data_IF_804141862419
#
_entry.id   IF_804141862419
#
_cell.length_a   1.000
_cell.length_b   1.000
_cell.length_c   1.000
_cell.angle_alpha   90.00
_cell.angle_beta   90.00
_cell.angle_gamma   90.00
#
_symmetry.space_group_name_H-M   'P 1'
#
loop_
_entity.id
_entity.type
_entity.pdbx_description
1 polymer ?
#
# COMPACT_ATOMS: atom_id res chain seq x y z
N UNK A 1 -0.41 -15.08 2.64
CA UNK A 1 -1.41 -16.26 1.41
C UNK A 1 -2.36 -15.94 0.63
N UNK A 2 -2.99 -14.86 0.27
CA UNK A 2 -3.49 -14.26 -0.40
C UNK A 2 -2.88 -13.89 -1.90
N UNK A 3 -2.15 -12.99 -1.72
CA UNK A 3 -0.71 -12.76 -3.08
C UNK A 3 -0.62 -13.90 -3.65
N UNK A 4 0.31 -14.74 -2.56
CA UNK A 4 0.93 -15.87 -3.22
C UNK A 4 -0.03 -16.53 -4.10
N UNK A 5 -1.28 -17.07 -3.58
CA UNK A 5 -2.49 -17.99 -4.27
C UNK A 5 -2.52 -17.45 -5.87
N UNK A 6 -2.70 -15.69 -5.71
CA UNK A 6 -2.74 -14.76 -6.87
C UNK A 6 -1.17 -14.58 -7.98
N UNK A 7 -0.49 -14.90 -7.41
CA UNK A 7 0.73 -15.15 -8.05
C UNK A 7 1.03 -16.17 -8.63
N UNK A 8 0.56 -17.62 -7.98
CA UNK A 8 0.48 -18.47 -9.14
C UNK A 8 -0.74 -18.91 -10.06
N UNK A 9 -2.04 -18.01 -9.63
CA UNK A 9 -2.30 -18.35 -10.51
C UNK A 9 -2.34 -17.47 -11.78
N UNK A 10 -1.65 -16.59 -11.73
CA UNK A 10 -1.16 -15.25 -12.75
C UNK A 10 0.12 -16.12 -13.98
N UNK A 11 1.33 -17.06 -13.09
CA UNK A 11 1.99 -17.75 -13.82
C UNK A 11 1.51 -18.80 -14.63
N UNK A 12 0.43 -19.49 -13.54
CA UNK A 12 -0.51 -20.24 -14.46
C UNK A 12 -0.92 -20.13 -15.43
N UNK A 13 -2.16 -19.39 -15.38
CA UNK A 13 -2.68 -19.09 -16.29
C UNK A 13 -2.15 -18.26 -17.48
N UNK A 14 -0.69 -17.45 -17.68
CA UNK A 14 -0.03 -17.25 -18.38
C UNK A 14 0.39 -18.24 -19.40
N UNK A 15 0.97 -20.07 -18.95
CA UNK A 15 1.69 -20.72 -19.66
C UNK A 15 0.40 -22.07 -20.11
N UNK A 16 -0.68 -20.90 -19.82
CA UNK A 16 -2.33 -22.60 -20.74
C UNK A 16 -2.82 -21.80 -21.38
N UNK A 17 -3.11 -22.36 -22.99
CA UNK A 17 -3.64 -22.17 -23.62
C UNK A 17 -5.39 -22.14 -23.26
N UNK A 18 -6.30 -21.64 -23.97
CA UNK A 18 -7.54 -21.68 -24.25
C UNK A 18 -8.40 -21.98 -24.87
N UNK A 19 -8.84 -22.99 -24.73
CA UNK A 19 -9.50 -23.38 -25.88
C UNK A 19 -11.57 -22.41 -26.46
N UNK A 20 -10.76 -22.13 -27.46
CA UNK A 20 -12.14 -21.01 -28.54
C UNK A 20 -13.11 -22.10 -28.90
N UNK A 21 -14.36 -22.15 -28.90
CA UNK A 21 -15.29 -22.99 -29.32
C UNK A 21 -15.76 -21.89 -30.70
N UNK A 22 -14.82 -21.07 -30.94
CA UNK A 22 -14.97 -20.27 -32.56
C UNK A 22 -14.28 -21.18 -33.40
N UNK A 23 -12.88 -21.67 -33.01
CA UNK A 23 -11.88 -21.95 -33.86
C UNK A 23 -11.90 -23.64 -33.92
N UNK A 24 -12.63 -24.61 -32.69
CA UNK A 24 -12.27 -25.14 -32.37
C UNK A 24 -10.91 -25.84 -31.83
N UNK A 25 -9.76 -25.09 -31.87
CA UNK A 25 -8.80 -24.70 -31.65
C UNK A 25 -8.33 -24.20 -29.99
N UNK A 26 -7.00 -24.77 -29.72
CA UNK A 26 -5.99 -23.76 -28.25
C UNK A 26 -5.35 -22.62 -29.14
N UNK A 27 -5.94 -21.32 -28.29
CA UNK A 27 -5.59 -20.13 -28.74
C UNK A 27 -5.05 -19.59 -27.57
N UNK A 28 -3.62 -19.48 -27.87
CA UNK A 28 -2.94 -18.61 -26.37
C UNK A 28 -3.82 -17.00 -26.19
N UNK A 29 -4.72 -16.64 -25.22
CA UNK A 29 -5.44 -15.63 -25.48
C UNK A 29 -4.91 -14.67 -24.30
N UNK A 30 -3.31 -14.56 -24.06
CA UNK A 30 -2.57 -13.82 -23.50
C UNK A 30 -2.12 -12.50 -23.68
N UNK A 31 -3.29 -11.33 -23.49
CA UNK A 31 -2.52 -9.90 -24.44
C UNK A 31 -1.94 -9.09 -23.66
N UNK A 32 -0.85 -8.72 -23.79
CA UNK A 32 -0.06 -7.86 -22.74
C UNK A 32 -0.40 -6.67 -22.53
N UNK A 33 -0.29 -6.49 -21.71
CA UNK A 33 -1.64 -5.32 -20.80
C UNK A 33 -0.52 -4.32 -21.21
N UNK A 34 -0.79 -3.13 -21.88
CA UNK A 34 0.47 -1.97 -21.83
C UNK A 34 0.21 -0.83 -20.31
N UNK A 35 0.98 -1.54 -19.60
CA UNK A 35 0.97 -0.41 -18.24
C UNK A 35 1.13 0.59 -18.01
N UNK A 36 1.04 1.95 -17.68
CA UNK A 36 1.10 3.36 -17.70
C UNK A 36 2.39 3.49 -16.45
N UNK A 37 3.73 2.33 -16.57
CA UNK A 37 4.79 2.36 -15.79
C UNK A 37 4.84 3.63 -15.36
N UNK A 38 4.92 4.73 -15.60
CA UNK A 38 5.43 5.83 -15.29
C UNK A 38 4.84 6.68 -14.24
N UNK A 39 3.36 6.37 -14.02
CA UNK A 39 2.55 6.68 -13.15
C UNK A 39 2.47 5.61 -12.15
N UNK A 40 2.74 4.24 -12.24
CA UNK A 40 3.06 3.39 -11.26
C UNK A 40 3.89 3.41 -10.32
N UNK A 41 5.30 4.04 -11.07
CA UNK A 41 6.15 4.24 -10.61
C UNK A 41 6.46 5.80 -9.87
N UNK A 42 5.89 6.84 -10.10
CA UNK A 42 5.44 7.88 -9.17
C UNK A 42 4.64 7.11 -7.81
N UNK A 43 3.96 6.12 -8.47
CA UNK A 43 3.10 5.94 -6.99
C UNK A 43 3.76 4.94 -6.04
N UNK A 44 4.57 3.99 -6.57
CA UNK A 44 5.55 3.27 -5.47
C UNK A 44 6.63 3.84 -4.98
N UNK A 45 7.18 5.39 -5.49
CA UNK A 45 7.39 6.25 -4.39
C UNK A 45 7.25 7.23 -3.89
N UNK A 46 5.75 7.40 -3.94
CA UNK A 46 4.83 8.34 -3.01
C UNK A 46 4.56 6.82 -1.92
N UNK A 47 4.81 5.59 -1.98
CA UNK A 47 4.35 4.24 -0.99
C UNK A 47 5.70 4.38 -0.47
N UNK A 48 6.82 4.87 -0.73
CA UNK A 48 7.97 4.75 -0.28
C UNK A 48 8.12 5.82 0.60
N UNK A 49 8.10 6.78 0.27
CA UNK A 49 7.82 7.88 0.79
C UNK A 49 6.98 8.02 2.31
N UNK A 50 5.76 7.51 2.13
CA UNK A 50 4.74 6.80 3.30
C UNK A 50 5.44 6.01 4.03
N UNK A 51 5.54 4.88 3.89
CA UNK A 51 6.50 4.21 4.49
C UNK A 51 7.77 4.74 5.41
N UNK A 52 8.90 5.61 5.02
CA UNK A 52 9.49 6.07 5.63
C UNK A 52 9.08 7.29 6.36
N UNK A 53 7.52 7.86 6.35
CA UNK A 53 6.95 8.83 7.78
C UNK A 53 6.60 8.13 8.77
N UNK A 54 5.75 6.49 8.43
CA UNK A 54 5.56 5.44 9.24
C UNK A 54 6.26 5.34 9.98
N UNK A 55 7.63 4.91 9.70
CA UNK A 55 8.66 4.88 10.65
C UNK A 55 9.25 5.60 11.67
N UNK A 56 9.42 7.35 10.74
CA UNK A 56 9.68 8.47 11.88
C UNK A 56 8.47 8.51 13.09
N UNK A 57 7.33 8.26 12.54
CA UNK A 57 6.00 8.23 13.58
C UNK A 57 5.90 7.72 14.85
N UNK A 58 6.33 5.83 14.16
CA UNK A 58 7.25 5.15 15.50
C UNK A 58 8.08 4.82 16.29
N UNK A 59 9.27 5.94 15.67
CA UNK A 59 10.14 6.48 16.47
C UNK A 59 9.52 7.90 17.35
N UNK A 60 9.01 8.77 16.98
CA UNK A 60 8.83 9.95 17.34
C UNK A 60 7.58 9.48 18.85
N UNK A 61 6.71 8.84 18.95
CA UNK A 61 5.86 8.38 20.04
C UNK A 61 7.00 7.29 20.73
N UNK A 62 7.52 6.66 19.68
CA UNK A 62 8.53 5.63 20.94
C UNK A 62 9.72 6.53 22.13
N UNK A 63 10.00 7.77 21.06
CA UNK A 63 10.85 8.45 22.58
C UNK A 63 9.79 8.88 23.29
N UNK A 64 8.47 9.35 23.18
CA UNK A 64 7.61 10.07 23.76
C UNK A 64 7.66 8.97 25.06
N UNK A 65 7.17 7.76 24.90
CA UNK A 65 7.05 7.15 26.13
C UNK A 65 8.31 6.70 26.62
N UNK A 66 9.61 6.27 26.19
CA UNK A 66 10.48 6.55 27.26
C UNK A 66 10.87 7.72 27.72
N UNK A 67 10.79 9.09 27.03
CA UNK A 67 10.89 10.28 28.08
C UNK A 67 10.20 10.68 29.20
N UNK A 68 8.64 10.01 29.20
CA UNK A 68 7.57 10.47 29.92
C UNK A 68 8.12 9.90 31.53
N UNK A 69 8.85 9.14 32.03
CA UNK A 69 9.00 9.40 33.34
C UNK A 69 10.09 10.27 34.04
N UNK A 70 11.07 10.96 32.82
CA UNK A 70 11.96 11.54 33.15
C UNK A 70 11.17 13.03 33.06
N UNK A 71 10.33 13.06 32.16
CA UNK A 71 9.56 14.71 32.49
C UNK A 71 8.60 14.63 33.57
N UNK A 72 8.03 13.54 34.46
CA UNK A 72 7.44 13.83 35.49
C UNK A 72 8.37 14.37 36.85
N UNK A 73 9.56 14.36 36.27
CA UNK A 73 10.80 14.93 37.59
C UNK A 73 10.39 16.05 37.90
N UNK A 74 10.64 17.14 38.98
CA UNK A 74 10.00 18.32 39.41
C UNK A 74 11.52 19.08 39.23
N UNK A 75 11.57 19.92 38.35
CA UNK A 75 12.65 20.81 37.74
C UNK A 75 13.71 20.23 36.77
N UNK A 76 13.25 19.22 36.07
CA UNK A 76 13.35 18.51 34.46
C UNK A 76 12.91 19.51 33.42
N UNK A 77 13.45 20.29 32.76
CA UNK A 77 12.88 20.92 31.32
C UNK A 77 13.81 20.11 30.45
N UNK A 78 12.95 18.92 29.88
CA UNK A 78 13.35 18.37 28.85
C UNK A 78 13.02 19.44 27.36
N UNK A 79 13.61 19.84 26.93
CA UNK A 79 13.24 20.54 25.65
C UNK A 79 12.14 20.32 24.77
N UNK A 80 11.42 21.66 24.30
CA UNK A 80 10.17 20.84 23.75
C UNK A 80 10.67 20.53 22.36
N UNK A 81 10.78 19.13 21.69
CA UNK A 81 10.88 18.81 20.65
C UNK A 81 9.63 18.90 20.13
N UNK A 82 10.47 19.58 18.92
CA UNK A 82 8.86 20.23 17.57
C UNK A 82 8.22 18.81 17.05
N UNK A 83 7.36 18.51 17.42
CA UNK A 83 6.46 17.55 17.24
C UNK A 83 6.12 17.30 16.04
N UNK A 84 6.84 17.33 14.78
CA UNK A 84 6.38 17.35 13.57
C UNK A 84 5.04 15.86 13.37
N UNK A 85 3.95 16.46 12.64
CA UNK A 85 2.98 15.41 12.14
C UNK A 85 2.79 14.26 11.58
N UNK A 86 4.08 13.47 11.66
CA UNK A 86 4.47 12.57 10.73
C UNK A 86 3.67 11.29 10.53
N UNK A 87 2.57 10.89 11.33
CA UNK A 87 1.46 10.23 11.43
C UNK A 87 0.42 10.82 10.17
N UNK A 88 0.03 12.46 10.38
CA UNK A 88 -0.62 12.80 9.21
C UNK A 88 0.33 13.10 7.54
N UNK A 89 1.62 13.02 7.74
CA UNK A 89 1.98 13.10 6.52
C UNK A 89 1.96 11.68 5.97
N UNK A 90 2.21 10.53 7.01
CA UNK A 90 1.82 8.94 5.87
C UNK A 90 0.47 8.94 5.46
N UNK A 91 -0.52 9.63 6.10
CA UNK A 91 -2.20 9.30 5.87
C UNK A 91 -2.49 10.39 4.32
N UNK A 92 -1.84 11.69 4.71
CA UNK A 92 -1.44 12.27 3.29
C UNK A 92 -1.04 11.40 2.20
N UNK A 93 -0.02 10.75 2.39
CA UNK A 93 1.08 9.92 0.87
C UNK A 93 0.05 9.25 1.01
N UNK A 94 -0.71 8.31 1.97
CA UNK A 94 -1.62 7.20 1.58
C UNK A 94 -2.75 7.33 0.54
N UNK A 95 -2.84 8.83 0.84
CA UNK A 95 -4.45 8.91 0.41
C UNK A 95 -3.72 9.22 -1.04
N UNK A 96 -2.46 9.89 -1.65
CA UNK A 96 -2.31 10.38 -2.66
C UNK A 96 -1.61 9.21 -3.64
N UNK A 97 -1.37 8.21 -2.87
CA UNK A 97 -1.14 6.63 -3.85
C UNK A 97 -2.18 6.01 -4.19
N UNK A 98 -3.56 5.79 -3.14
CA UNK A 98 -5.27 6.01 -3.52
C UNK A 98 -5.94 6.49 -4.92
N UNK A 99 -5.37 7.45 -4.47
CA UNK A 99 -5.69 8.60 -5.46
C UNK A 99 -4.92 8.50 -6.98
N UNK A 100 -3.59 7.66 -6.87
CA UNK A 100 -3.14 7.52 -8.30
C UNK A 100 -3.09 6.36 -8.22
N UNK A 101 -3.57 5.56 -8.09
CA UNK A 101 -3.61 3.76 -8.05
C UNK A 101 -5.43 4.08 -9.20
N UNK A 102 -6.37 4.74 -8.68
CA UNK A 102 -7.68 4.97 -9.20
C UNK A 102 -7.34 5.55 -10.77
N UNK A 103 -6.04 6.38 -10.52
CA UNK A 103 -6.31 7.92 -12.01
C UNK A 103 -5.26 6.39 -12.82
N UNK A 104 -4.25 4.95 -12.50
CA UNK A 104 -3.99 4.23 -13.59
C UNK A 104 -5.16 3.46 -13.69
N UNK A 105 -6.23 2.77 -12.92
CA UNK A 105 -7.19 2.20 -13.37
C UNK A 105 -7.81 2.78 -14.63
N UNK A 106 -8.23 4.34 -14.31
CA UNK A 106 -8.88 4.87 -15.41
C UNK A 106 -8.31 4.80 -16.70
N UNK A 107 -6.59 4.97 -16.63
CA UNK A 107 -5.94 5.22 -17.82
C UNK A 107 -5.96 3.60 -18.51
N UNK A 108 -5.79 2.59 -17.62
CA UNK A 108 -5.99 1.50 -18.54
C UNK A 108 -7.39 1.18 -19.38
N UNK A 109 -8.49 1.87 -18.78
CA UNK A 109 -9.52 2.07 -19.27
C UNK A 109 -9.95 2.48 -20.34
N UNK A 110 -9.45 3.71 -20.87
CA UNK A 110 -9.29 4.90 -21.65
C UNK A 110 -8.06 3.51 -22.65
N UNK A 111 -7.48 3.05 -22.45
CA UNK A 111 -7.10 2.18 -23.28
C UNK A 111 -7.26 0.89 -23.78
N UNK A 112 -8.54 0.75 -23.07
CA UNK A 112 -9.35 -0.22 -23.88
C UNK A 112 -9.06 -1.57 -22.82
N UNK A 113 -8.72 -1.78 -21.70
CA UNK A 113 -8.06 -2.66 -20.81
C UNK A 113 -9.38 -2.49 -19.52
N UNK A 114 -10.48 -3.08 -19.39
CA UNK A 114 -11.24 -3.37 -18.85
C UNK A 114 -11.06 -4.69 -18.17
N UNK A 115 -11.76 -4.97 -17.10
CA UNK A 115 -11.50 -6.26 -16.14
C UNK A 115 -11.96 -7.50 -17.06
N UNK A 116 -12.99 -7.39 -17.86
CA UNK A 116 -13.65 -8.34 -18.80
C UNK A 116 -12.77 -8.77 -20.24
N UNK A 117 -11.64 -8.00 -20.14
CA UNK A 117 -11.30 -7.67 -21.57
C UNK A 117 -10.70 -8.71 -22.08
N UNK A 118 -9.24 -9.30 -21.14
CA UNK A 118 -8.68 -10.91 -21.19
C UNK A 118 -8.29 -11.32 -19.70
N UNK A 119 -7.69 -12.33 -19.75
CA UNK A 119 -7.44 -12.67 -18.18
C UNK A 119 -6.16 -12.32 -17.96
N UNK A 120 -5.17 -11.39 -18.84
CA UNK A 120 -4.15 -10.80 -18.40
C UNK A 120 -4.62 -9.51 -17.21
N UNK A 121 -5.75 -8.54 -18.45
CA UNK A 121 -5.99 -7.59 -17.24
C UNK A 121 -7.15 -7.92 -15.99
N UNK A 122 -7.64 -8.56 -16.41
CA UNK A 122 -8.23 -9.33 -15.40
C UNK A 122 -7.67 -9.63 -13.99
N UNK A 123 -6.49 -10.39 -13.68
CA UNK A 123 -5.54 -10.81 -12.96
C UNK A 123 -5.04 -8.74 -12.67
N UNK A 124 -4.55 -8.25 -13.35
CA UNK A 124 -3.56 -6.68 -12.79
C UNK A 124 -4.78 -6.03 -11.83
N UNK A 125 -6.40 -6.00 -12.35
CA UNK A 125 -7.07 -5.65 -11.49
C UNK A 125 -7.49 -6.67 -10.66
N UNK A 126 -7.26 -7.98 -10.62
CA UNK A 126 -7.65 -8.13 -9.23
C UNK A 126 -6.49 -8.08 -8.18
N UNK A 127 -5.10 -8.21 -8.45
CA UNK A 127 -3.71 -7.67 -7.43
C UNK A 127 -3.63 -6.70 -7.37
N UNK A 128 -3.68 -5.54 -7.91
CA UNK A 128 -4.20 -4.12 -7.65
C UNK A 128 -5.45 -3.61 -6.94
N UNK A 129 -6.48 -4.11 -7.22
CA UNK A 129 -7.37 -4.09 -6.19
C UNK A 129 -7.28 -4.62 -4.81
N UNK A 130 -7.46 -5.73 -4.95
CA UNK A 130 -6.90 -6.24 -3.60
C UNK A 130 -6.04 -6.09 -2.68
N UNK A 131 -4.38 -5.50 -3.29
CA UNK A 131 -3.67 -4.72 -2.33
C UNK A 131 -4.29 -2.99 -2.05
N UNK A 132 -4.79 -2.21 -2.94
CA UNK A 132 -5.52 -1.03 -2.64
C UNK A 132 -6.80 -1.27 -1.53
N UNK A 133 -7.45 -2.48 -1.00
CA UNK A 133 -8.13 -2.48 -0.43
C UNK A 133 -7.83 -3.09 0.96
N UNK A 134 -6.80 -3.98 1.14
CA UNK A 134 -6.36 -3.78 1.98
C UNK A 134 -4.74 -2.52 3.02
N UNK A 135 -4.28 -1.78 1.76
CA UNK A 135 -4.23 -0.44 2.13
C UNK A 135 -5.28 0.38 2.55
N UNK A 136 -6.48 0.95 1.65
CA UNK A 136 -7.49 1.19 2.12
C UNK A 136 -7.69 0.98 4.00
N UNK A 137 -7.76 -0.27 4.25
CA UNK A 137 -7.83 -0.82 6.01
C UNK A 137 -6.63 -0.05 6.60
N UNK A 138 -5.96 -0.59 6.48
CA UNK A 138 -4.36 0.40 7.27
C UNK A 138 -4.64 1.38 7.30
N UNK A 139 -5.07 2.05 5.84
CA UNK A 139 -4.90 3.83 6.33
C UNK A 139 -6.57 4.53 7.28
N UNK A 140 -7.93 3.57 7.37
CA UNK A 140 -8.50 3.71 8.95
C UNK A 140 -7.60 3.14 9.95
N UNK A 141 -6.49 2.51 10.08
CA UNK A 141 -5.96 2.23 11.44
C UNK A 141 -5.38 2.98 11.40
N UNK A 142 -5.04 4.04 10.83
CA UNK A 142 -3.88 5.07 10.74
C UNK A 142 -4.85 6.21 11.18
N UNK A 143 -5.91 6.60 10.56
CA UNK A 143 -6.85 7.70 11.12
C UNK A 143 -7.13 7.59 12.26
N UNK A 144 -7.60 6.62 12.69
CA UNK A 144 -7.79 6.00 13.74
C UNK A 144 -6.87 6.41 15.22
N UNK A 145 -5.54 6.34 14.92
CA UNK A 145 -4.09 6.18 15.42
C UNK A 145 -3.68 7.69 15.21
N UNK A 146 -4.02 8.70 14.48
CA UNK A 146 -4.25 10.15 14.09
C UNK A 146 -5.63 10.89 14.89
N UNK A 147 -6.34 9.93 15.10
CA UNK A 147 -7.71 10.48 16.28
C UNK A 147 -7.34 10.43 17.85
N UNK A 148 -6.72 9.08 17.96
CA UNK A 148 -6.34 9.27 19.35
C UNK A 148 -4.91 10.01 19.30
N UNK A 149 -4.55 10.28 19.03
CA UNK A 149 -3.06 11.31 19.09
C UNK A 149 -3.57 13.17 19.66
N UNK A 150 -4.54 13.40 18.14
CA UNK A 150 -5.59 14.99 19.08
C UNK A 150 -6.37 14.91 20.10
N UNK A 151 -7.08 13.71 20.33
CA UNK A 151 -8.17 13.44 21.52
C UNK A 151 -6.82 13.19 22.59
N UNK A 152 -5.75 13.62 22.25
CA UNK A 152 -4.46 13.50 24.05
C UNK A 152 -4.85 12.40 24.54
N UNK A 153 -4.84 11.03 23.98
CA UNK A 153 -4.96 9.55 24.80
C UNK A 153 -3.57 9.15 25.44
N UNK A 154 -3.73 8.89 26.60
CA UNK A 154 -2.22 8.34 27.11
C UNK A 154 -1.10 7.48 25.98
N UNK A 155 0.11 8.09 25.92
CA UNK A 155 1.03 7.70 24.92
C UNK A 155 1.29 6.26 24.80
N UNK A 156 1.41 5.51 25.88
CA UNK A 156 1.37 4.00 26.03
C UNK A 156 0.30 3.57 25.33
N UNK A 157 -0.50 3.71 25.32
CA UNK A 157 -1.96 3.52 24.22
C UNK A 157 -1.94 3.12 22.96
N UNK A 158 -1.45 4.25 22.85
CA UNK A 158 -0.99 5.08 21.37
C UNK A 158 0.33 4.30 20.56
N UNK A 159 1.03 3.59 21.25
CA UNK A 159 2.64 3.39 20.89
C UNK A 159 1.90 2.01 20.42
N UNK A 160 1.56 1.03 21.04
CA UNK A 160 1.02 -0.46 20.48
C UNK A 160 0.20 -0.20 19.46
N UNK A 161 -0.29 0.77 18.89
CA UNK A 161 -1.50 1.21 17.89
C UNK A 161 -0.64 1.68 16.56
N UNK A 162 0.53 2.52 17.39
CA UNK A 162 1.55 3.43 15.92
C UNK A 162 2.32 1.88 15.14
N UNK A 163 2.61 0.90 16.81
CA UNK A 163 3.76 0.40 16.44
C UNK A 163 3.15 -0.64 15.12
N UNK A 164 2.25 -1.64 15.60
CA UNK A 164 1.75 -2.63 15.21
C UNK A 164 1.03 -1.82 13.37
N UNK A 165 0.84 -0.21 13.01
CA UNK A 165 0.32 0.14 11.97
C UNK A 165 1.48 0.00 11.70
N UNK A 166 2.44 0.71 11.65
CA UNK A 166 3.57 1.35 10.95
C UNK A 166 4.47 -0.37 10.22
N UNK A 167 4.34 -1.50 10.99
CA UNK A 167 4.85 -2.86 10.61
C UNK A 167 3.75 -3.08 9.39
N UNK A 168 2.70 -2.97 9.82
CA UNK A 168 1.46 -3.56 8.50
C UNK A 168 1.99 -2.74 7.44
N UNK A 169 2.18 -1.53 7.47
CA UNK A 169 2.22 0.09 6.37
C UNK A 169 3.41 -0.29 5.63
N UNK A 170 4.71 -0.99 6.10
CA UNK A 170 5.76 -1.08 5.58
C UNK A 170 5.78 -3.09 4.80
N UNK A 171 5.13 -3.78 5.54
CA UNK A 171 4.54 -4.57 5.12
C UNK A 171 3.89 -4.97 3.64
N UNK A 172 2.79 -3.34 3.70
CA UNK A 172 1.85 -3.45 2.33
C UNK A 172 3.19 -2.37 1.44
N UNK A 173 3.68 -2.01 1.58
CA UNK A 173 4.84 -1.20 0.70
C UNK A 173 5.85 -2.65 0.07
N UNK A 174 6.29 -3.72 0.78
CA UNK A 174 6.56 -4.91 0.50
C UNK A 174 6.09 -5.38 -0.59
N UNK A 175 4.45 -5.63 -0.20
CA UNK A 175 4.20 -6.73 -0.92
C UNK A 175 3.70 -5.86 -2.61
N UNK A 176 3.49 -3.99 -2.90
CA UNK A 176 3.25 -3.88 -3.59
C UNK A 176 4.53 -3.55 -4.64
N UNK A 177 5.67 -3.42 -4.00
CA UNK A 177 7.06 -3.35 -4.94
C UNK A 177 7.12 -4.69 -5.39
N UNK A 178 6.70 -6.37 -4.72
CA UNK A 178 6.30 -7.62 -5.22
C UNK A 178 5.34 -7.66 -6.65
N UNK A 179 4.45 -6.81 -6.39
CA UNK A 179 3.07 -6.51 -7.35
C UNK A 179 3.50 -6.02 -8.66
N UNK A 180 4.36 -4.82 -8.45
CA UNK A 180 4.80 -3.70 -9.25
C UNK A 180 5.83 -4.90 -10.14
N UNK A 181 6.38 -5.42 -9.47
CA UNK A 181 7.79 -5.85 -10.07
C UNK A 181 7.03 -7.26 -10.77
N UNK A 182 6.39 -7.89 -10.27
CA UNK A 182 5.29 -9.08 -11.01
C UNK A 182 4.82 -8.49 -12.20
N UNK A 183 3.82 -7.46 -12.47
CA UNK A 183 3.56 -7.31 -13.67
C UNK A 183 3.99 -6.23 -14.74
N UNK A 184 5.66 -5.91 -14.12
CA UNK A 184 6.64 -5.46 -14.99
C UNK A 184 7.46 -6.77 -15.53
N UNK A 185 7.73 -7.56 -15.06
CA UNK A 185 8.82 -8.73 -15.43
C UNK A 185 8.14 -10.24 -16.55
N UNK A 186 6.66 -10.11 -15.72
CA UNK A 186 6.12 -11.44 -16.43
C UNK A 186 5.11 -11.19 -17.06
N UNK A 187 4.79 -9.61 -17.50
CA UNK A 187 3.78 -9.28 -18.73
C UNK A 187 4.84 -9.95 -20.01
#
# INVERSE_FOLDING_TARGET
>A
MLFVSFTSVYIMRRGLPTFDDRTGGYVHDWLTVDLPTGLLLVNTLLLLLSSITAELARRQVTRQVALAPVQSIPGVSIGQERNFPWLGATVVLGLAFLTGQWMAWRELGMRGFYLATSPSSSMVYVLTASHAIHLAGGLLVLLYAVATALLRKPVEDRRIVVDVTAWYWHFMALVWIYIFALLEFVR
#
